data_IF_495224779517
#
_entry.id   IF_495224779517
#
_cell.length_a   1.000
_cell.length_b   1.000
_cell.length_c   1.000
_cell.angle_alpha   90.00
_cell.angle_beta   90.00
_cell.angle_gamma   90.00
#
_symmetry.space_group_name_H-M   'P 1'
#
loop_
_entity.id
_entity.type
_entity.pdbx_description
1 polymer ?
#
# COMPACT_ATOMS: atom_id res chain seq x y z
N UNK A 1 -3.66 -3.84 -3.42
CA UNK A 1 -2.82 -3.76 -2.94
C UNK A 1 -3.44 -2.59 -1.55
N UNK A 2 -4.87 -1.86 -1.90
CA UNK A 2 -5.05 -1.18 -1.10
C UNK A 2 -5.82 -1.89 -0.36
N UNK A 3 -6.75 -2.92 -0.57
CA UNK A 3 -7.20 -4.02 0.11
C UNK A 3 -6.63 -4.93 1.24
N UNK A 4 -4.59 -5.15 0.47
CA UNK A 4 -4.64 -5.64 1.53
C UNK A 4 -3.61 -4.99 2.71
N UNK A 5 -3.68 -3.55 2.34
CA UNK A 5 -2.88 -2.52 3.86
C UNK A 5 -4.22 -2.63 4.39
N UNK A 6 -5.65 -2.53 3.93
CA UNK A 6 -6.51 -2.62 5.05
C UNK A 6 -6.61 -3.81 5.97
N UNK A 7 -6.48 -4.76 5.36
CA UNK A 7 -6.56 -6.53 5.90
C UNK A 7 -5.59 -6.77 6.86
N UNK A 8 -4.29 -6.32 6.51
CA UNK A 8 -2.43 -6.75 7.02
C UNK A 8 -2.50 -5.81 8.15
N UNK A 9 -3.09 -4.66 8.19
CA UNK A 9 -2.01 -3.86 9.57
C UNK A 9 -2.89 -2.38 9.53
N UNK A 10 -4.34 -2.74 9.47
CA UNK A 10 -5.05 -1.23 9.56
C UNK A 10 -5.20 -0.08 9.13
N UNK A 11 -4.29 -0.19 7.82
CA UNK A 11 -3.86 1.00 6.97
C UNK A 11 -4.82 2.04 6.60
N UNK A 12 -5.36 2.49 6.98
CA UNK A 12 -6.33 3.79 6.75
C UNK A 12 -6.35 4.77 5.36
N UNK A 13 -7.14 4.75 4.85
CA UNK A 13 -7.25 6.07 3.58
C UNK A 13 -7.19 7.59 4.37
N UNK A 14 -6.07 8.34 4.11
CA UNK A 14 -5.65 9.45 4.32
C UNK A 14 -6.22 10.72 3.74
N UNK A 15 -6.10 10.29 2.21
CA UNK A 15 -6.40 11.49 1.09
C UNK A 15 -6.11 10.50 -0.48
N UNK A 16 -7.13 11.29 -1.24
CA UNK A 16 -6.42 10.85 -2.59
C UNK A 16 -6.66 12.02 -3.43
N UNK A 17 -5.45 11.84 -4.22
CA UNK A 17 -4.87 13.20 -5.07
C UNK A 17 -4.77 12.52 -6.65
N UNK A 18 -5.98 12.52 -7.04
CA UNK A 18 -5.91 12.14 -8.85
C UNK A 18 -6.15 10.72 -8.74
N UNK A 19 -5.31 9.61 -9.37
CA UNK A 19 -5.10 8.40 -9.51
C UNK A 19 -4.00 7.99 -8.15
N UNK A 20 -3.51 8.76 -7.10
CA UNK A 20 -2.61 7.94 -5.91
C UNK A 20 -3.61 8.38 -5.05
N UNK A 21 -3.29 6.99 -4.19
CA UNK A 21 -4.43 6.79 -3.12
C UNK A 21 -2.64 7.22 -1.75
N UNK A 22 -3.27 7.94 -0.77
CA UNK A 22 -2.37 8.12 0.39
C UNK A 22 -2.51 7.48 1.85
N UNK A 23 -2.12 6.12 2.13
CA UNK A 23 -2.67 5.01 3.10
C UNK A 23 -1.61 5.49 4.28
N UNK A 24 -2.18 5.78 5.22
CA UNK A 24 -1.44 5.96 6.88
C UNK A 24 -1.88 5.14 7.98
N UNK A 25 -0.65 5.04 8.49
CA UNK A 25 -1.13 3.67 9.20
C UNK A 25 -1.27 4.44 10.46
N UNK A 26 -1.80 4.44 11.36
CA UNK A 26 -2.31 4.87 12.84
C UNK A 26 -1.54 5.13 14.31
N UNK A 27 -0.71 4.24 14.34
CA UNK A 27 -0.10 3.51 15.23
C UNK A 27 1.28 4.64 14.82
N UNK A 28 1.60 4.17 13.74
CA UNK A 28 3.32 4.21 13.12
C UNK A 28 3.27 5.54 12.65
N UNK A 29 2.49 6.37 12.14
CA UNK A 29 2.04 7.70 11.39
C UNK A 29 3.12 7.82 10.39
N UNK A 30 2.90 6.60 9.46
CA UNK A 30 3.54 6.29 8.34
C UNK A 30 2.42 6.74 7.13
N UNK A 31 3.06 7.18 6.79
CA UNK A 31 2.05 7.45 5.09
C UNK A 31 2.83 6.74 3.67
N UNK A 32 2.16 5.72 2.61
CA UNK A 32 2.41 5.52 1.68
C UNK A 32 1.48 5.68 0.91
N UNK A 33 2.19 6.38 -0.47
CA UNK A 33 1.24 6.37 -1.29
C UNK A 33 0.65 5.02 -2.88
N UNK A 34 0.10 4.64 -3.46
CA UNK A 34 -0.75 3.96 -3.74
C UNK A 34 -1.09 4.27 -4.73
N UNK A 35 -0.13 4.31 -6.44
CA UNK A 35 -0.82 4.31 -7.53
C UNK A 35 -1.90 4.00 -7.95
N UNK A 36 -2.90 4.26 -8.30
CA UNK A 36 -4.18 3.41 -8.80
C UNK A 36 -4.32 3.39 -10.59
N UNK A 37 -3.74 4.66 -11.25
CA UNK A 37 -3.71 4.60 -12.71
C UNK A 37 -2.89 3.70 -13.46
N UNK A 38 -2.22 2.68 -12.82
CA UNK A 38 -1.67 1.68 -13.33
C UNK A 38 -1.93 0.37 -13.48
N UNK A 39 -2.61 -0.87 -14.17
CA UNK A 39 -3.03 -2.06 -13.90
C UNK A 39 -1.79 -3.07 -13.72
N UNK A 40 -0.41 -2.31 -14.01
CA UNK A 40 0.71 -3.22 -13.42
C UNK A 40 1.16 -1.97 -12.86
N UNK A 41 1.59 -3.22 -11.75
CA UNK A 41 3.06 -1.50 -10.69
C UNK A 41 4.45 -2.53 -11.11
N UNK A 42 5.43 -1.57 -11.48
CA UNK A 42 6.58 -1.52 -11.84
C UNK A 42 7.34 -2.47 -10.69
N UNK A 43 7.28 -3.29 -10.94
CA UNK A 43 8.36 -4.17 -9.60
C UNK A 43 9.54 -3.57 -8.45
N UNK A 44 10.11 -2.68 -8.99
CA UNK A 44 10.29 -1.28 -8.21
C UNK A 44 9.52 -1.00 -7.64
N UNK A 45 8.68 -0.15 -8.02
CA UNK A 45 7.68 0.02 -7.10
C UNK A 45 6.70 -0.52 -6.10
N UNK A 46 6.95 -1.81 -6.68
CA UNK A 46 5.83 -2.90 -5.37
C UNK A 46 7.08 -3.15 -4.52
N UNK A 47 8.45 -3.35 -4.77
CA UNK A 47 9.28 -3.62 -3.78
C UNK A 47 9.44 -2.19 -2.79
N UNK A 48 9.40 -1.26 -3.09
CA UNK A 48 9.40 -0.10 -2.41
C UNK A 48 8.61 -0.02 -1.31
N UNK A 49 7.36 -0.03 -2.06
CA UNK A 49 5.72 -0.18 -0.98
C UNK A 49 5.73 -1.12 -0.32
N UNK A 50 5.74 -2.72 -0.42
CA UNK A 50 6.02 -3.35 0.12
C UNK A 50 7.23 -3.18 1.69
N UNK A 51 8.21 -2.83 1.28
CA UNK A 51 9.50 -2.02 1.94
C UNK A 51 8.71 -1.06 3.27
N UNK A 52 8.55 -0.69 2.58
CA UNK A 52 7.75 0.83 3.68
C UNK A 52 6.30 0.44 4.36
N UNK A 53 5.93 -0.75 3.97
CA UNK A 53 4.26 -1.03 4.38
C UNK A 53 4.51 -2.36 5.48
N UNK A 54 6.30 -2.81 5.58
CA UNK A 54 6.76 -4.13 6.47
C UNK A 54 5.98 -5.32 6.30
N UNK A 55 5.56 -5.75 5.26
CA UNK A 55 4.86 -7.32 4.65
C UNK A 55 6.14 -7.61 3.89
N UNK A 56 5.92 -9.20 3.78
CA UNK A 56 6.99 -9.77 2.57
C UNK A 56 5.73 -10.08 1.47
N UNK A 57 6.47 -10.19 0.17
CA UNK A 57 5.65 -10.38 -0.81
C UNK A 57 4.39 -11.73 -0.77
N UNK A 58 5.25 -12.81 -0.10
CA UNK A 58 4.04 -14.22 -0.03
C UNK A 58 2.53 -13.53 0.95
N UNK A 59 3.31 -12.79 1.78
CA UNK A 59 2.10 -12.05 3.01
C UNK A 59 1.08 -11.11 2.07
N UNK A 60 1.51 -10.51 0.99
CA UNK A 60 1.07 -9.72 -0.03
C UNK A 60 -0.25 -10.25 -0.64
N UNK A 61 0.40 -11.46 -1.49
CA UNK A 61 0.13 -11.81 -2.16
C UNK A 61 -1.14 -13.15 -1.71
N UNK A 62 -1.33 -13.00 -0.38
CA UNK A 62 -2.42 -13.33 0.86
C UNK A 62 -3.71 -12.84 0.92
N UNK A 63 -3.54 -11.17 0.19
CA UNK A 63 -4.44 -10.08 0.19
C UNK A 63 -4.71 -9.61 -0.95
N UNK A 64 -4.04 -10.31 -2.14
CA UNK A 64 -4.21 -9.80 -3.56
C UNK A 64 -5.53 -10.31 -3.89
#
# INVERSE_FOLDING_TARGET
MIRALEKHGGWELARVSGSHHIMKHPVEHRMVPIPMHNRDLKIGTLRGIIRQIGISPDELRRFL
#
